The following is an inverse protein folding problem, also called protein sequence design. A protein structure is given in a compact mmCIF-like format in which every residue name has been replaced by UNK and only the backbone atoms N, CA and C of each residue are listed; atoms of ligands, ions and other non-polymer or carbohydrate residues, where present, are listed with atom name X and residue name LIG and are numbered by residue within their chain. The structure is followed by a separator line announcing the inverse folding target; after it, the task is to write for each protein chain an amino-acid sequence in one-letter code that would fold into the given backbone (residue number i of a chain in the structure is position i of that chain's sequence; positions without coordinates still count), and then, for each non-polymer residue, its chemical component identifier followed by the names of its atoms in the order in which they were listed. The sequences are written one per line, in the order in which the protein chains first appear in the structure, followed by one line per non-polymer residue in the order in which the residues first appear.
data_IF_170295842259
#
_entry.id   IF_170295842259
#
_cell.length_a   1.000
_cell.length_b   1.000
_cell.length_c   1.000
_cell.angle_alpha   90.00
_cell.angle_beta   90.00
_cell.angle_gamma   90.00
#
_symmetry.space_group_name_H-M   'P 1'
#
loop_
_entity.id
_entity.type
_entity.pdbx_description
1 polymer ?
#
# COMPACT_ATOMS: atom_id res chain seq x y z
N UNK A 1 -64.47 0.28 27.02
CA UNK A 1 -63.94 1.53 26.95
C UNK A 1 -62.43 1.05 26.23
N UNK A 2 -62.41 1.61 24.87
CA UNK A 2 -61.57 1.31 23.81
C UNK A 2 -61.11 1.86 23.80
N UNK A 3 -59.55 1.58 23.67
CA UNK A 3 -58.50 2.55 23.58
C UNK A 3 -57.56 2.23 22.38
N UNK A 4 -57.77 2.99 21.20
CA UNK A 4 -57.09 3.08 20.13
C UNK A 4 -55.64 2.99 20.03
N UNK A 5 -54.87 1.99 19.93
CA UNK A 5 -53.83 1.98 19.70
C UNK A 5 -53.42 2.75 18.34
N UNK A 6 -52.65 4.01 18.22
CA UNK A 6 -52.12 4.57 17.12
C UNK A 6 -50.95 3.83 16.50
N UNK A 7 -50.73 3.38 15.43
CA UNK A 7 -49.99 2.42 14.41
C UNK A 7 -49.75 3.78 13.56
N UNK A 8 -47.81 4.44 14.48
CA UNK A 8 -47.36 5.19 13.96
C UNK A 8 -46.34 4.22 12.67
N UNK A 9 -46.52 4.24 11.37
CA UNK A 9 -46.14 3.94 10.05
C UNK A 9 -44.82 4.87 10.02
N UNK A 10 -43.64 4.94 10.58
CA UNK A 10 -42.49 5.36 10.42
C UNK A 10 -42.03 5.60 8.94
N UNK A 11 -42.45 6.08 7.95
CA UNK A 11 -41.67 6.18 6.72
C UNK A 11 -39.88 6.15 6.93
N UNK A 12 -39.66 5.38 6.85
CA UNK A 12 -38.23 4.89 6.42
C UNK A 12 -37.56 5.42 5.65
N UNK A 13 -37.34 6.32 5.66
CA UNK A 13 -36.50 7.73 4.52
C UNK A 13 -35.49 6.95 3.47
N UNK A 14 -35.46 6.27 2.58
CA UNK A 14 -34.24 5.65 2.25
C UNK A 14 -33.26 6.91 2.33
N UNK A 15 -32.10 6.32 3.29
CA UNK A 15 -30.81 7.42 2.96
C UNK A 15 -30.13 6.80 2.23
N UNK A 16 -30.23 7.71 1.00
CA UNK A 16 -29.12 7.08 -0.16
C UNK A 16 -27.78 7.60 0.67
N UNK A 17 -27.24 5.91 0.73
CA UNK A 17 -25.55 5.92 0.92
C UNK A 17 -25.09 5.92 -0.33
N UNK A 18 -23.99 6.54 -0.36
CA UNK A 18 -22.77 6.82 -1.57
C UNK A 18 -22.20 5.44 -1.40
N UNK A 19 -22.08 4.47 -2.54
CA UNK A 19 -21.04 3.41 -3.05
C UNK A 19 -19.94 3.52 -2.17
N UNK A 20 -19.39 2.47 -1.94
CA UNK A 20 -18.40 2.12 -1.20
C UNK A 20 -16.99 2.21 -1.94
N UNK A 21 -16.29 3.49 -1.76
CA UNK A 21 -15.28 3.85 -2.68
C UNK A 21 -15.68 5.25 -3.30
N UNK A 22 -16.65 5.32 -3.39
CA UNK A 22 -17.10 7.17 -4.37
C UNK A 22 -15.89 8.22 -3.51
N UNK A 23 -15.52 7.79 -2.25
CA UNK A 23 -15.18 9.86 -1.59
C UNK A 23 -13.62 9.17 -2.18
N UNK A 24 -13.11 7.85 -2.81
CA UNK A 24 -11.65 7.67 -3.10
C UNK A 24 -10.93 7.94 -4.09
N UNK A 25 -12.43 7.79 -5.27
CA UNK A 25 -12.42 7.86 -6.40
C UNK A 25 -12.61 9.30 -7.11
N UNK A 26 -13.62 10.28 -5.77
CA UNK A 26 -13.49 12.09 -6.17
C UNK A 26 -12.54 12.50 -5.63
N UNK A 27 -11.65 11.94 -4.78
CA UNK A 27 -10.46 12.02 -4.27
C UNK A 27 -9.19 11.79 -5.42
N UNK A 28 -9.06 10.97 -5.83
CA UNK A 28 -8.30 11.05 -7.22
C UNK A 28 -8.34 11.36 -8.20
N UNK A 29 -9.63 11.90 -8.63
CA UNK A 29 -10.12 12.40 -9.88
C UNK A 29 -9.51 13.94 -9.67
N UNK A 30 -9.86 14.83 -8.19
CA UNK A 30 -9.63 16.28 -7.81
C UNK A 30 -7.89 16.04 -8.24
N UNK A 31 -7.14 15.18 -7.34
CA UNK A 31 -5.80 15.63 -7.87
C UNK A 31 -5.41 15.34 -8.71
N UNK A 32 -6.35 14.24 -10.07
CA UNK A 32 -5.62 14.86 -11.39
C UNK A 32 -6.17 15.94 -11.84
N UNK A 33 -7.39 16.42 -11.84
CA UNK A 33 -7.65 17.25 -12.04
C UNK A 33 -6.52 18.86 -11.76
N UNK A 34 -5.94 19.08 -10.25
CA UNK A 34 -5.30 20.17 -9.99
C UNK A 34 -3.98 19.25 -11.00
N UNK A 35 -3.62 18.49 -10.97
CA UNK A 35 -2.58 18.11 -11.87
C UNK A 35 -2.58 19.02 -13.47
N UNK A 36 -3.37 18.66 -13.41
CA UNK A 36 -3.67 19.33 -15.07
C UNK A 36 -3.95 20.83 -15.05
N UNK A 37 -4.51 21.20 -14.42
CA UNK A 37 -4.06 22.91 -14.15
C UNK A 37 -3.10 23.42 -13.83
N UNK A 38 -2.14 22.56 -13.44
CA UNK A 38 -0.55 22.83 -13.01
C UNK A 38 0.78 22.77 -14.32
N UNK A 39 -0.03 21.30 -15.26
CA UNK A 39 0.78 21.15 -16.03
C UNK A 39 0.12 20.74 -17.28
N UNK A 40 0.21 21.98 -17.99
CA UNK A 40 -0.21 21.94 -19.66
C UNK A 40 0.09 20.82 -20.24
N UNK A 41 -0.94 20.03 -21.22
CA UNK A 41 -0.79 18.74 -21.78
C UNK A 41 -0.69 17.74 -20.61
N UNK A 42 -1.02 17.57 -19.27
CA UNK A 42 -1.04 16.74 -18.64
C UNK A 42 -1.87 14.97 -19.05
N UNK A 43 -2.52 15.39 -19.72
CA UNK A 43 -3.84 14.28 -20.47
C UNK A 43 -3.36 13.78 -21.56
N UNK A 44 -2.13 14.23 -21.86
CA UNK A 44 -1.54 13.78 -23.48
C UNK A 44 -1.12 12.98 -23.27
N UNK A 45 -1.61 12.09 -23.75
CA UNK A 45 -0.90 10.47 -23.89
C UNK A 45 -0.30 10.09 -25.16
N UNK A 46 0.73 10.40 -25.60
CA UNK A 46 1.72 9.46 -26.52
C UNK A 46 2.00 8.21 -26.58
N UNK A 47 1.56 7.10 -27.93
CA UNK A 47 2.45 6.17 -28.54
C UNK A 47 3.54 6.42 -29.13
N UNK A 48 4.99 5.82 -28.79
CA UNK A 48 6.25 6.13 -29.24
C UNK A 48 6.52 4.81 -29.00
N UNK A 49 7.26 4.04 -29.70
CA UNK A 49 7.72 2.81 -29.98
C UNK A 49 7.10 1.85 -29.42
N UNK A 50 5.86 1.56 -29.43
CA UNK A 50 4.96 0.69 -28.74
C UNK A 50 4.48 1.09 -27.59
N UNK A 51 5.23 1.79 -26.66
CA UNK A 51 5.12 2.68 -25.41
C UNK A 51 4.15 3.66 -25.40
N UNK A 52 3.16 3.39 -24.05
CA UNK A 52 2.36 4.37 -23.63
C UNK A 52 3.37 5.85 -23.08
N UNK A 53 3.62 6.78 -23.33
CA UNK A 53 4.05 8.22 -22.72
C UNK A 53 3.40 8.82 -22.14
N UNK A 54 3.50 9.56 -20.93
CA UNK A 54 2.51 10.85 -20.84
C UNK A 54 2.17 10.65 -19.16
N UNK A 55 2.23 11.97 -18.25
CA UNK A 55 1.76 12.50 -17.05
C UNK A 55 0.99 10.89 -16.31
N UNK A 56 0.12 10.52 -16.88
CA UNK A 56 -1.16 9.58 -16.22
C UNK A 56 -0.25 8.31 -16.03
N UNK A 57 0.36 8.02 -16.81
CA UNK A 57 1.11 6.78 -17.00
C UNK A 57 2.76 6.76 -16.24
N UNK A 58 3.43 8.02 -16.00
CA UNK A 58 4.37 7.88 -15.32
C UNK A 58 3.52 7.93 -13.63
N UNK A 59 2.67 8.43 -13.54
CA UNK A 59 1.96 8.16 -12.00
C UNK A 59 1.80 7.22 -11.88
N UNK A 60 1.56 5.96 -12.73
CA UNK A 60 0.45 4.31 -12.68
C UNK A 60 2.35 4.00 -12.64
N UNK A 61 3.28 3.98 -13.30
CA UNK A 61 4.67 3.32 -13.11
C UNK A 61 4.91 3.56 -11.65
N UNK A 62 5.08 5.07 -11.22
CA UNK A 62 5.73 5.80 -10.12
C UNK A 62 4.84 5.07 -8.85
N UNK A 63 3.60 4.58 -8.90
CA UNK A 63 2.51 4.21 -7.76
C UNK A 63 2.85 3.09 -7.42
N UNK A 64 3.33 2.06 -9.19
CA UNK A 64 2.96 0.33 -8.68
C UNK A 64 4.27 -0.13 -7.61
N UNK A 65 5.00 0.71 -7.32
CA UNK A 65 6.14 0.09 -6.14
C UNK A 65 5.34 0.34 -4.52
N UNK A 66 4.52 1.59 -4.33
CA UNK A 66 3.08 1.85 -3.36
C UNK A 66 2.52 1.28 -3.47
N UNK A 67 1.44 1.28 -4.48
CA UNK A 67 0.54 0.10 -4.25
C UNK A 67 1.29 -1.26 -3.93
N UNK A 68 1.93 -2.24 -4.42
CA UNK A 68 2.55 -3.61 -4.12
C UNK A 68 2.86 -3.28 -2.46
N UNK A 69 3.74 -2.23 -1.70
CA UNK A 69 3.52 -2.06 -0.09
C UNK A 69 2.18 -1.55 0.48
N UNK A 70 1.18 -1.03 0.10
CA UNK A 70 -0.41 -1.10 0.40
C UNK A 70 -1.12 -2.07 0.28
N UNK A 71 -0.93 -2.93 -0.72
CA UNK A 71 -1.68 -4.20 -0.79
C UNK A 71 -0.86 -4.89 0.63
N UNK A 72 0.17 -5.49 0.82
CA UNK A 72 0.99 -5.90 1.58
C UNK A 72 0.57 -5.26 3.26
N UNK A 73 0.27 -4.30 3.07
CA UNK A 73 0.04 -3.24 4.72
C UNK A 73 -1.06 -3.53 4.80
N UNK A 74 -2.16 -3.35 3.63
CA UNK A 74 -3.44 -3.70 4.04
C UNK A 74 -3.99 -4.71 4.71
N UNK A 75 -3.36 -6.05 4.81
CA UNK A 75 -3.25 -6.98 5.03
C UNK A 75 -3.33 -7.30 6.74
N UNK A 76 -1.63 -6.55 6.98
CA UNK A 76 -1.11 -5.97 8.54
C UNK A 76 -2.21 -5.74 8.85
N UNK A 77 -2.57 -4.33 8.54
CA UNK A 77 -3.50 -3.05 9.36
C UNK A 77 -4.64 -3.88 9.66
N UNK A 78 -5.05 -5.08 8.19
CA UNK A 78 -6.82 -5.48 8.90
C UNK A 78 -6.37 -6.74 10.12
N UNK A 79 -5.37 -7.07 10.41
CA UNK A 79 -5.19 -7.80 11.54
C UNK A 79 -4.75 -7.07 12.72
N UNK A 80 -5.10 -5.53 12.84
CA UNK A 80 -4.41 -4.57 13.60
C UNK A 80 -3.22 -4.39 13.98
N UNK A 81 -1.94 -5.17 12.62
CA UNK A 81 -0.97 -4.59 12.96
C UNK A 81 -0.42 -3.54 12.23
N UNK A 82 0.71 -2.75 12.40
CA UNK A 82 1.91 -2.06 11.52
C UNK A 82 2.50 -2.30 11.16
N UNK A 83 3.08 -2.29 9.64
CA UNK A 83 4.61 -3.15 9.46
C UNK A 83 5.69 -1.97 9.25
N UNK A 84 5.86 -1.35 9.90
CA UNK A 84 7.38 -0.20 9.60
C UNK A 84 8.69 -0.64 8.64
N UNK A 85 8.64 -2.29 8.75
CA UNK A 85 9.96 -2.64 8.06
C UNK A 85 9.97 -2.59 6.12
N UNK A 86 8.55 -2.65 5.45
CA UNK A 86 8.68 -2.70 4.17
C UNK A 86 9.37 -1.90 3.61
N UNK A 87 10.07 -1.00 3.84
CA UNK A 87 10.87 -0.29 3.03
C UNK A 87 12.22 -0.72 2.98
N UNK A 88 12.54 -1.21 4.25
CA UNK A 88 13.84 -2.16 4.63
C UNK A 88 13.86 -3.19 3.88
N UNK A 89 13.14 -3.85 3.38
CA UNK A 89 12.88 -5.36 3.04
C UNK A 89 12.62 -5.04 1.77
N UNK A 90 12.43 -4.33 1.48
CA UNK A 90 12.22 -3.65 0.00
C UNK A 90 13.64 -3.30 -0.63
N UNK A 91 14.60 -2.81 0.88
CA UNK A 91 15.76 -2.44 0.40
C UNK A 91 16.70 -3.72 0.21
N UNK A 92 16.49 -4.87 0.97
CA UNK A 92 17.03 -6.14 1.26
C UNK A 92 16.71 -6.55 -0.36
N UNK A 93 15.59 -6.87 -0.49
CA UNK A 93 15.44 -7.77 -2.07
C UNK A 93 15.53 -6.66 -2.90
N UNK A 94 16.05 -5.66 -3.18
CA UNK A 94 16.44 -4.93 -4.45
C UNK A 94 18.40 -5.07 -4.00
N UNK A 95 18.80 -5.06 -3.11
CA UNK A 95 20.74 -5.11 -2.63
C UNK A 95 20.43 -6.82 -3.28
N UNK A 96 19.64 -7.85 -3.00
CA UNK A 96 19.58 -9.45 -3.16
C UNK A 96 19.79 -9.68 -4.50
N UNK A 97 19.07 -8.91 -5.20
CA UNK A 97 18.52 -9.09 -6.64
C UNK A 97 19.78 -8.10 -7.93
N UNK A 98 20.25 -7.39 -6.95
CA UNK A 98 21.01 -6.71 -7.59
C UNK A 98 22.75 -7.51 -7.62
N UNK A 99 22.71 -7.95 -5.91
CA UNK A 99 24.36 -8.43 -6.02
C UNK A 99 24.39 -10.15 -6.81
N UNK A 100 23.14 -10.71 -6.65
CA UNK A 100 23.08 -12.11 -7.44
C UNK A 100 22.81 -11.69 -9.19
N UNK A 101 22.52 -10.29 -9.63
CA UNK A 101 22.53 -10.51 -10.84
C UNK A 101 23.90 -10.10 -11.26
N UNK A 102 24.83 -9.12 -10.18
CA UNK A 102 26.28 -9.07 -10.63
C UNK A 102 27.30 -10.26 -10.62
N UNK A 103 26.67 -11.04 -9.81
CA UNK A 103 27.44 -12.94 -9.75
C UNK A 103 27.40 -13.52 -10.66
N UNK A 104 26.70 -13.02 -11.74
CA UNK A 104 26.08 -13.89 -12.84
C UNK A 104 25.00 -15.10 -12.81
N UNK A 105 24.03 -15.35 -12.06
CA UNK A 105 22.81 -16.04 -11.63
C UNK A 105 22.11 -15.76 -12.64
N UNK A 106 21.53 -16.79 -12.70
CA UNK A 106 19.96 -16.75 -14.21
C UNK A 106 19.18 -15.64 -13.05
N UNK A 107 18.37 -15.10 -13.82
CA UNK A 107 17.24 -14.33 -13.69
C UNK A 107 15.76 -15.09 -12.50
N UNK A 108 15.76 -16.58 -13.10
CA UNK A 108 15.02 -17.28 -11.74
C UNK A 108 15.29 -17.61 -10.74
N UNK A 109 16.91 -17.39 -10.17
CA UNK A 109 17.65 -17.68 -9.32
C UNK A 109 17.26 -16.29 -8.71
N UNK A 110 17.90 -15.30 -9.16
CA UNK A 110 17.69 -14.08 -8.91
C UNK A 110 16.34 -13.53 -7.96
N UNK A 111 15.34 -13.82 -8.48
CA UNK A 111 14.27 -13.35 -8.20
C UNK A 111 13.45 -14.53 -7.08
N UNK A 112 13.91 -15.41 -7.21
CA UNK A 112 13.90 -16.90 -6.08
C UNK A 112 14.30 -16.02 -4.90
N UNK A 113 15.35 -15.49 -4.62
CA UNK A 113 16.75 -15.55 -3.77
C UNK A 113 15.85 -13.59 -3.17
N UNK A 114 15.70 -12.66 -3.93
CA UNK A 114 15.14 -11.61 -3.77
C UNK A 114 13.28 -11.80 -2.85
N UNK A 115 12.78 -13.22 -3.55
CA UNK A 115 11.37 -13.18 -2.98
C UNK A 115 11.87 -14.18 -1.76
N UNK A 116 12.71 -14.69 -1.37
CA UNK A 116 13.15 -15.31 -0.21
C UNK A 116 13.40 -14.59 0.93
N UNK A 117 14.26 -13.89 0.46
CA UNK A 117 14.15 -12.68 1.67
C UNK A 117 13.17 -11.98 2.33
N UNK A 118 12.23 -11.70 1.23
CA UNK A 118 11.13 -11.00 2.16
C UNK A 118 10.62 -12.09 2.19
N UNK A 119 9.71 -13.53 1.98
CA UNK A 119 9.54 -14.24 3.08
C UNK A 119 9.94 -14.25 4.33
N UNK A 120 11.66 -14.63 4.40
CA UNK A 120 12.04 -14.72 5.80
C UNK A 120 11.93 -13.24 6.54
N UNK A 121 11.86 -12.18 6.19
CA UNK A 121 11.54 -10.75 6.93
C UNK A 121 9.98 -10.97 7.44
N UNK A 122 9.35 -11.30 6.46
CA UNK A 122 7.96 -11.23 6.91
C UNK A 122 7.59 -12.28 8.34
N UNK A 123 8.31 -13.41 8.40
CA UNK A 123 8.59 -14.66 8.85
C UNK A 123 8.91 -14.06 10.21
N UNK A 124 9.94 -13.55 10.28
CA UNK A 124 10.40 -12.89 11.49
C UNK A 124 9.51 -11.98 11.90
N UNK A 125 8.93 -11.08 11.54
CA UNK A 125 8.14 -10.34 12.13
C UNK A 125 6.83 -11.04 12.40
N UNK A 126 6.68 -12.05 11.53
CA UNK A 126 4.79 -12.85 11.80
C UNK A 126 5.60 -13.46 13.21
N UNK A 127 6.88 -14.16 13.52
CA UNK A 127 6.92 -14.81 14.90
C UNK A 127 6.78 -13.86 15.80
N UNK A 128 7.66 -12.21 15.46
CA UNK A 128 7.91 -11.53 16.66
C UNK A 128 6.63 -11.18 17.12
N UNK A 129 5.43 -10.92 16.30
CA UNK A 129 4.23 -10.02 16.81
C UNK A 129 3.18 -11.76 17.22
N UNK A 130 3.11 -12.45 16.25
CA UNK A 130 2.11 -13.53 16.67
C UNK A 130 2.44 -14.43 17.88
N UNK A 131 3.78 -14.97 17.34
CA UNK A 131 4.53 -15.75 18.71
C UNK A 131 4.83 -14.75 19.95
N UNK A 132 5.68 -14.46 19.52
CA UNK A 132 6.60 -14.01 21.02
C UNK A 132 5.45 -12.83 21.72
N UNK A 133 4.23 -12.37 20.83
CA UNK A 133 3.44 -11.22 20.86
C UNK A 133 4.25 -10.17 21.62
N UNK A 134 5.18 -9.65 20.54
CA UNK A 134 5.49 -8.20 20.82
C UNK A 134 4.65 -7.33 20.10
N UNK A 135 4.62 -5.59 20.58
CA UNK A 135 3.92 -5.40 19.90
C UNK A 135 4.14 -4.81 18.48
N UNK A 136 3.23 -4.84 17.23
CA UNK A 136 3.37 -4.93 15.76
C UNK A 136 4.11 -3.94 15.47
N UNK A 137 4.24 -2.61 16.30
CA UNK A 137 5.17 -1.08 15.78
C UNK A 137 6.38 -1.44 16.14
N UNK A 138 6.60 -1.77 17.22
CA UNK A 138 7.96 -2.60 17.89
C UNK A 138 9.19 -3.17 17.51
N UNK A 139 8.35 -4.52 16.54
CA UNK A 139 8.78 -5.43 15.85
C UNK A 139 8.88 -5.00 14.86
N UNK A 140 8.76 -4.25 14.20
CA UNK A 140 8.37 -3.87 12.49
C UNK A 140 9.45 -2.78 12.48
N UNK A 141 9.76 -1.81 13.36
CA UNK A 141 10.70 -1.05 13.95
C UNK A 141 11.74 -1.69 13.84
N UNK A 142 12.40 -2.58 14.71
CA UNK A 142 13.73 -3.07 15.00
C UNK A 142 14.12 -3.78 13.55
N UNK A 143 13.52 -4.61 12.75
CA UNK A 143 13.61 -4.73 11.52
C UNK A 143 13.64 -3.99 10.70
N UNK A 144 13.10 -2.63 10.61
CA UNK A 144 13.21 -1.38 9.81
C UNK A 144 14.74 -0.80 9.83
N UNK A 145 15.17 -0.40 10.90
CA UNK A 145 16.54 -0.82 11.12
C UNK A 145 17.47 -1.74 10.65
N UNK A 146 17.57 -2.74 11.73
CA UNK A 146 18.68 -3.88 11.00
C UNK A 146 18.35 -4.19 9.53
N UNK A 147 17.21 -4.47 9.24
CA UNK A 147 17.33 -4.61 7.62
C UNK A 147 17.95 -3.45 6.82
N UNK A 148 18.09 -2.52 7.00
CA UNK A 148 18.59 -1.34 6.24
C UNK A 148 20.24 -1.41 6.42
N UNK A 149 20.56 -1.92 7.52
CA UNK A 149 21.93 -2.87 7.78
C UNK A 149 22.11 -3.70 7.23
N UNK A 150 21.06 -4.98 7.20
CA UNK A 150 21.35 -5.89 6.12
C UNK A 150 21.63 -5.68 4.58
N UNK A 151 20.85 -4.96 4.10
CA UNK A 151 21.12 -4.33 2.83
C UNK A 151 22.48 -3.56 2.63
N UNK A 152 22.50 -2.72 3.52
CA UNK A 152 23.89 -2.09 3.58
C UNK A 152 25.28 -3.06 3.34
N UNK A 153 24.98 -4.32 4.30
CA UNK A 153 25.83 -5.51 4.16
C UNK A 153 25.96 -6.30 3.23
N UNK A 154 24.27 -6.44 2.29
CA UNK A 154 24.75 -7.23 1.27
C UNK A 154 25.40 -6.55 -0.10
N UNK A 155 25.66 -5.08 0.25
CA UNK A 155 26.04 -4.39 -1.33
C UNK A 155 27.52 -3.66 -1.00
N UNK A 156 27.56 -4.17 0.61
CA UNK A 156 28.89 -3.47 0.99
C UNK A 156 28.95 -2.30 1.21
N UNK A 157 27.88 -1.24 1.49
CA UNK A 157 27.82 0.24 1.68
C UNK A 157 27.75 1.18 0.39
N UNK A 158 28.23 0.21 -0.81
CA UNK A 158 28.00 0.86 -2.21
C UNK A 158 26.83 0.89 -2.86
N UNK A 159 26.57 1.42 -3.82
CA UNK A 159 25.57 1.10 -4.77
C UNK A 159 26.07 0.64 -5.99
N UNK A 160 25.14 -0.64 -5.93
CA UNK A 160 25.63 -2.26 -7.52
C UNK A 160 24.95 -1.96 -8.25
N UNK A 161 25.53 -1.61 -9.48
CA UNK A 161 25.10 -1.15 -10.35
C UNK A 161 25.15 -2.76 -11.06
N UNK A 162 24.12 -3.58 -11.93
CA UNK A 162 24.10 -4.44 -13.21
C UNK A 162 23.81 -3.81 -14.58
N UNK A 163 24.28 -4.37 -15.49
CA UNK A 163 23.74 -4.73 -16.81
C UNK A 163 23.18 -5.54 -17.43
N UNK A 164 21.53 -6.34 -16.94
CA UNK A 164 21.05 -7.18 -17.08
C UNK A 164 19.23 -7.10 -17.77
N UNK A 165 19.48 -6.95 -19.32
CA UNK A 165 18.63 -6.48 -19.87
C UNK A 165 17.05 -7.16 -18.95
N UNK A 166 17.23 -8.73 -18.97
CA UNK A 166 16.05 -9.49 -18.32
C UNK A 166 15.61 -8.77 -17.09
N UNK A 167 16.58 -8.40 -15.74
CA UNK A 167 16.11 -7.73 -14.84
C UNK A 167 15.40 -6.27 -15.24
N UNK A 168 16.40 -5.35 -15.89
CA UNK A 168 16.19 -4.16 -15.67
C UNK A 168 14.61 -4.19 -16.91
N UNK A 169 14.20 -4.91 -17.27
CA UNK A 169 12.62 -5.09 -17.91
C UNK A 169 11.63 -5.03 -17.26
N UNK A 170 12.23 -5.85 -16.15
CA UNK A 170 10.77 -5.78 -14.76
C UNK A 170 10.73 -4.20 -14.08
N UNK A 171 11.69 -3.52 -14.37
CA UNK A 171 11.19 -2.17 -13.93
C UNK A 171 10.60 -0.95 -15.10
N UNK A 172 11.67 -1.08 -16.62
CA UNK A 172 11.70 -0.35 -17.68
C UNK A 172 10.92 -0.82 -18.72
N UNK A 173 10.84 -1.99 -18.99
CA UNK A 173 9.45 -3.02 -19.51
C UNK A 173 8.69 -2.38 -19.69
N UNK A 174 8.02 -2.94 -21.26
CA UNK A 174 6.67 -2.97 -21.48
C UNK A 174 6.03 -3.84 -21.42
N UNK A 175 4.70 -4.31 -21.16
CA UNK A 175 3.90 -5.79 -21.79
C UNK A 175 2.26 -5.06 -22.26
N UNK A 176 1.72 -5.36 -23.51
CA UNK A 176 0.75 -5.17 -23.61
C UNK A 176 0.77 -2.93 -24.00
N UNK A 177 1.40 -2.52 -24.22
CA UNK A 177 1.68 -0.74 -23.72
C UNK A 177 1.90 -0.46 -22.68
N UNK A 178 1.19 -1.04 -21.23
CA UNK A 178 1.80 -0.69 -20.18
C UNK A 178 3.05 -1.09 -19.68
N UNK A 179 3.40 -0.20 -18.53
CA UNK A 179 4.81 -0.62 -17.97
C UNK A 179 4.62 -1.40 -17.12
N UNK A 180 5.85 -2.60 -17.30
CA UNK A 180 5.82 -3.57 -16.94
C UNK A 180 5.64 -3.81 -15.29
N UNK A 181 5.90 -2.52 -14.31
CA UNK A 181 5.93 -2.45 -13.24
C UNK A 181 4.30 -2.43 -12.63
N UNK A 182 3.44 -1.53 -13.57
CA UNK A 182 2.30 -1.34 -13.46
C UNK A 182 1.09 -2.74 -13.73
N UNK A 183 1.28 -3.45 -14.82
CA UNK A 183 1.28 -5.05 -14.89
C UNK A 183 1.49 -6.24 -13.51
N UNK A 184 3.00 -5.89 -13.26
CA UNK A 184 3.19 -6.58 -11.78
C UNK A 184 2.31 -6.11 -10.64
N UNK A 185 2.27 -5.29 -10.66
CA UNK A 185 0.94 -4.86 -9.55
C UNK A 185 -0.53 -5.39 -9.60
N UNK A 186 -0.90 -5.09 -11.01
CA UNK A 186 -2.19 -5.32 -10.78
C UNK A 186 -2.30 -6.60 -10.91
N UNK A 187 -1.39 -7.52 -11.27
CA UNK A 187 -1.18 -8.94 -11.12
C UNK A 187 -1.17 -9.33 -9.71
N UNK A 188 -0.57 -8.81 -9.02
CA UNK A 188 -0.65 -9.01 -7.46
C UNK A 188 -1.45 -8.37 -7.02
N UNK A 189 -2.60 -7.76 -7.37
CA UNK A 189 -3.61 -7.04 -6.73
C UNK A 189 -4.57 -8.20 -7.08
N UNK A 190 -4.73 -8.29 -8.15
CA UNK A 190 -5.74 -9.53 -8.72
C UNK A 190 -5.85 -10.92 -8.05
N UNK A 191 -4.59 -11.05 -7.46
CA UNK A 191 -3.67 -12.76 -7.04
C UNK A 191 -4.50 -12.01 -5.77
N UNK A 192 -3.82 -11.21 -5.17
CA UNK A 192 -4.68 -10.83 -3.69
C UNK A 192 -6.06 -10.61 -3.34
N UNK A 193 -6.61 -10.26 -4.22
CA UNK A 193 -8.17 -9.97 -3.88
C UNK A 193 -8.99 -11.35 -4.41
N UNK A 194 -8.45 -12.30 -5.24
CA UNK A 194 -9.29 -13.58 -5.40
C UNK A 194 -8.62 -13.93 -4.28
N UNK A 195 -7.26 -14.13 -3.80
CA UNK A 195 -6.93 -14.94 -2.44
C UNK A 195 -8.28 -14.83 -1.07
N UNK A 196 -8.29 -13.53 -1.28
CA UNK A 196 -9.01 -12.66 -0.01
C UNK A 196 -10.31 -13.17 -0.44
N UNK A 197 -10.61 -12.63 -1.15
CA UNK A 197 -12.41 -12.68 -1.90
C UNK A 197 -12.98 -14.25 -1.97
N UNK A 198 -12.15 -15.18 -2.58
CA UNK A 198 -12.99 -16.39 -2.84
C UNK A 198 -12.35 -17.41 -1.75
N UNK A 199 -11.33 -17.01 -1.07
CA UNK A 199 -11.14 -18.01 0.13
C UNK A 199 -11.24 -17.46 1.67
N UNK A 200 -11.65 -18.49 1.96
CA UNK A 200 -12.04 -17.97 3.79
C UNK A 200 -10.99 -17.12 4.40
N UNK A 201 -9.67 -17.08 3.99
CA UNK A 201 -8.73 -16.32 4.24
C UNK A 201 -8.64 -14.51 4.68
N UNK A 202 -9.69 -13.72 4.00
CA UNK A 202 -10.18 -12.54 4.01
C UNK A 202 -11.09 -12.84 5.08
N UNK A 203 -11.81 -13.31 5.37
CA UNK A 203 -12.87 -13.32 6.34
C UNK A 203 -12.07 -13.75 7.48
N UNK A 204 -11.05 -14.58 7.84
CA UNK A 204 -10.45 -14.98 9.51
C UNK A 204 -9.18 -13.54 9.63
N UNK A 205 -8.85 -13.15 8.47
CA UNK A 205 -8.08 -11.58 8.78
C UNK A 205 -9.05 -10.86 9.12
N UNK A 206 -10.33 -10.53 8.63
CA UNK A 206 -11.20 -9.42 9.30
C UNK A 206 -11.88 -10.09 10.78
N UNK A 207 -11.95 -11.39 11.09
CA UNK A 207 -12.21 -11.98 12.25
C UNK A 207 -11.15 -11.43 13.26
N UNK A 208 -9.83 -11.40 12.67
CA UNK A 208 -9.18 -11.53 13.86
C UNK A 208 -8.47 -10.10 14.18
N UNK A 209 -9.20 -9.18 13.35
CA UNK A 209 -8.75 -7.68 13.28
C UNK A 209 -9.91 -7.32 14.37
N UNK A 210 -11.07 -7.71 14.15
CA UNK A 210 -12.27 -7.14 14.68
C UNK A 210 -12.43 -7.65 16.20
N UNK A 211 -11.60 -9.08 16.71
CA UNK A 211 -11.85 -9.26 17.74
C UNK A 211 -11.08 -11.03 18.18
N UNK A 212 -9.77 -10.89 18.53
CA UNK A 212 -9.00 -11.95 18.10
C UNK A 212 -8.83 -12.34 19.16
N UNK A 213 -9.93 -12.66 20.16
CA UNK A 213 -10.44 -13.13 21.76
C UNK A 213 -11.54 -14.31 20.61
N UNK A 214 -12.71 -13.41 20.29
CA UNK A 214 -13.48 -13.97 19.41
C UNK A 214 -13.01 -15.06 18.68
N UNK A 215 -12.22 -14.45 17.55
CA UNK A 215 -12.21 -15.41 16.34
C UNK A 215 -11.06 -16.88 17.06
N UNK A 216 -10.64 -16.72 18.09
CA UNK A 216 -9.77 -17.87 18.34
C UNK A 216 -11.05 -18.81 19.17
N UNK A 217 -11.65 -18.14 20.08
CA UNK A 217 -12.91 -19.31 20.68
C UNK A 217 -13.34 -19.61 19.12
N UNK A 218 -13.82 -19.00 18.20
CA UNK A 218 -14.46 -19.96 17.13
C UNK A 218 -13.94 -21.01 16.29
N UNK A 219 -12.30 -21.08 16.97
CA UNK A 219 -11.38 -21.73 16.06
C UNK A 219 -10.60 -21.56 15.18
N UNK A 220 -10.43 -19.97 14.84
CA UNK A 220 -9.63 -20.17 13.77
C UNK A 220 -7.71 -19.76 14.34
N UNK A 221 -7.44 -19.91 13.58
CA UNK A 221 -5.75 -20.15 14.51
C UNK A 221 -5.05 -18.65 14.36
N UNK A 222 -5.29 -17.72 15.22
CA UNK A 222 -5.18 -16.22 15.14
C UNK A 222 -3.32 -16.16 14.89
N UNK A 223 -2.59 -17.37 15.59
CA UNK A 223 -1.24 -16.84 15.08
C UNK A 223 -0.78 -17.03 13.87
N UNK A 224 -1.10 -18.20 13.19
CA UNK A 224 -1.45 -18.31 11.87
C UNK A 224 -1.61 -17.15 10.86
N UNK A 225 -2.56 -16.59 11.11
CA UNK A 225 -3.46 -15.59 10.16
C UNK A 225 -2.34 -14.36 10.36
N UNK A 226 -2.28 -14.18 12.01
CA UNK A 226 -1.39 -12.69 11.80
C UNK A 226 -0.07 -12.91 11.16
N UNK A 227 0.75 -14.23 11.23
CA UNK A 227 2.24 -14.55 10.76
C UNK A 227 1.65 -14.83 9.13
N UNK A 228 0.58 -15.03 8.54
CA UNK A 228 0.41 -14.92 6.95
C UNK A 228 0.61 -13.59 6.55
N UNK A 229 -0.20 -12.55 7.33
CA UNK A 229 -0.48 -11.29 6.90
C UNK A 229 1.41 -11.03 6.60
N UNK A 230 2.06 -10.80 7.30
CA UNK A 230 3.33 -10.01 7.31
C UNK A 230 4.30 -11.15 6.44
N UNK A 231 4.14 -12.50 6.53
CA UNK A 231 4.76 -13.05 5.02
C UNK A 231 4.25 -12.42 3.92
N UNK A 232 3.04 -12.42 3.62
CA UNK A 232 2.46 -11.54 2.48
C UNK A 232 2.81 -9.79 2.53
N UNK A 233 3.20 -9.44 3.58
CA UNK A 233 3.30 -7.67 3.16
C UNK A 233 5.00 -8.33 2.36
N UNK A 234 6.13 -9.38 3.21
CA UNK A 234 7.08 -9.13 3.15
C UNK A 234 7.24 -9.40 1.43
N UNK A 235 6.52 -10.55 0.93
CA UNK A 235 6.46 -10.69 -0.47
C UNK A 235 6.49 -9.32 -1.33
N UNK A 236 5.21 -8.78 -1.09
CA UNK A 236 4.81 -7.71 -1.55
C UNK A 236 6.19 -6.44 -1.67
N UNK A 237 7.11 -6.25 -0.59
CA UNK A 237 8.04 -5.05 -0.01
C UNK A 237 8.66 -6.09 -1.53
N UNK A 238 9.30 -7.34 -0.89
CA UNK A 238 10.14 -7.94 -2.23
C UNK A 238 10.23 -7.69 -3.58
N UNK A 239 8.48 -7.86 -4.59
CA UNK A 239 8.38 -7.51 -5.06
C UNK A 239 8.99 -6.34 -5.72
N UNK A 240 8.06 -5.40 -4.54
CA UNK A 240 8.44 -3.46 -4.89
C UNK A 240 10.28 -3.02 -4.85
N UNK A 241 10.96 -4.07 -4.48
CA UNK A 241 12.16 -3.98 -4.13
C UNK A 241 12.89 -4.47 -5.80
N UNK A 242 12.69 -5.13 -5.98
CA UNK A 242 13.44 -5.88 -7.39
C UNK A 242 13.22 -5.12 -8.48
N UNK A 243 11.24 -4.49 -8.68
CA UNK A 243 10.49 -3.24 -9.65
C UNK A 243 11.82 -2.27 -9.45
N UNK A 244 12.08 -1.96 -8.41
CA UNK A 244 13.24 -0.15 -8.10
C UNK A 244 14.30 -0.56 -8.53
N UNK A 245 14.97 -1.93 -8.25
CA UNK A 245 16.24 -2.27 -8.45
C UNK A 245 16.23 -1.99 -9.76
N UNK A 246 15.61 -2.63 -10.21
CA UNK A 246 15.10 -3.39 -12.12
C UNK A 246 14.87 -1.46 -12.91
N UNK A 247 14.28 -0.73 -12.13
CA UNK A 247 14.05 0.63 -12.93
C UNK A 247 15.42 1.21 -12.77
N UNK A 248 16.22 1.58 -11.90
CA UNK A 248 17.51 2.08 -11.36
C UNK A 248 19.04 1.70 -12.35
N UNK A 249 18.58 -0.02 -12.14
CA UNK A 249 19.47 -0.59 -12.85
C UNK A 249 20.68 -0.96 -11.56
N UNK A 250 20.14 -0.82 -10.91
CA UNK A 250 21.08 -0.92 -9.60
C UNK A 250 20.16 -1.16 -8.48
N UNK A 251 21.52 -1.11 -6.86
CA UNK A 251 21.00 -1.22 -5.93
C UNK A 251 21.32 -0.22 -4.56
N UNK A 252 20.36 1.15 -4.36
CA UNK A 252 20.96 2.04 -3.80
C UNK A 252 20.33 1.43 -1.95
N UNK A 253 21.33 0.55 -1.10
CA UNK A 253 20.70 0.17 0.28
C UNK A 253 20.28 1.25 1.00
N UNK A 254 21.36 2.67 0.74
CA UNK A 254 20.94 3.70 1.95
C UNK A 254 19.31 4.32 1.67
N UNK A 255 18.62 4.60 0.16
CA UNK A 255 17.63 5.21 -0.21
C UNK A 255 16.62 4.21 -0.49
N UNK A 256 16.94 3.12 -1.27
CA UNK A 256 15.85 2.59 -1.80
C UNK A 256 14.74 2.08 -0.55
N UNK A 257 13.46 2.72 -0.98
CA UNK A 257 12.05 2.07 0.21
C UNK A 257 12.52 3.53 1.28
N UNK A 258 13.14 4.48 1.53
CA UNK A 258 13.32 5.11 2.75
C UNK A 258 11.86 6.01 2.23
N UNK A 259 10.92 5.91 3.37
CA UNK A 259 9.95 7.05 3.84
C UNK A 259 8.64 6.00 2.73
N UNK A 260 8.81 5.24 2.50
CA UNK A 260 7.54 4.15 1.38
C UNK A 260 6.64 3.48 2.54
N UNK A 261 7.27 3.57 3.34
CA UNK A 261 5.99 2.22 4.74
C UNK A 261 5.20 3.51 5.18
N UNK A 262 5.44 4.84 5.19
CA UNK A 262 4.54 5.66 5.53
C UNK A 262 3.53 5.97 4.47
N UNK A 263 3.76 6.33 3.02
CA UNK A 263 3.06 6.26 2.21
C UNK A 263 2.26 5.51 1.96
N UNK A 264 2.67 3.80 2.37
CA UNK A 264 1.71 2.37 2.39
C UNK A 264 0.71 2.72 3.41
N UNK A 265 1.02 2.96 4.38
CA UNK A 265 0.04 3.45 5.35
C UNK A 265 -0.73 4.38 4.70
N UNK A 266 -0.30 5.35 4.69
CA UNK A 266 -1.24 6.38 4.07
C UNK A 266 -2.46 5.97 2.98
N UNK A 267 -1.94 5.33 1.77
CA UNK A 267 -2.05 4.61 0.93
C UNK A 267 -3.64 4.01 1.45
N UNK A 268 -3.40 3.08 2.45
CA UNK A 268 -4.32 2.24 3.15
C UNK A 268 -5.13 2.94 4.18
N UNK A 269 -5.25 4.29 4.64
CA UNK A 269 -5.85 4.88 5.56
C UNK A 269 -6.89 5.70 4.07
N UNK A 270 -6.36 6.19 3.45
CA UNK A 270 -6.95 7.37 2.14
C UNK A 270 -7.68 6.11 1.48
N UNK A 271 -7.66 5.29 1.56
CA UNK A 271 -8.30 3.67 0.93
C UNK A 271 -9.50 3.17 1.87
N UNK A 272 -9.50 4.19 3.03
CA UNK A 272 -10.57 3.95 3.92
C UNK A 272 -10.30 2.86 5.29
N UNK A 273 -9.25 2.29 5.04
CA UNK A 273 -8.64 1.03 5.60
C UNK A 273 -8.42 1.66 7.16
N UNK A 274 -9.07 0.90 8.29
CA UNK A 274 -9.26 1.41 9.87
C UNK A 274 -7.71 0.94 10.63
N UNK A 275 -6.97 1.77 11.08
CA UNK A 275 -5.95 1.32 11.76
C UNK A 275 -6.11 0.56 12.65
N UNK A 276 -7.52 0.71 12.94
CA UNK A 276 -7.39 -0.82 14.37
C UNK A 276 -7.87 -1.82 14.12
N UNK A 277 -7.73 -2.39 12.99
CA UNK A 277 -8.23 -3.86 12.19
C UNK A 277 -9.61 -3.69 11.65
N UNK A 278 -9.91 -5.12 11.48
CA UNK A 278 -11.19 -5.48 11.40
C UNK A 278 -11.29 -5.33 9.48
N UNK A 279 -12.52 -4.90 8.95
CA UNK A 279 -12.85 -4.38 6.85
C UNK A 279 -11.68 -4.01 6.59
N UNK A 280 -11.21 -4.73 5.26
CA UNK A 280 -10.60 -3.78 4.66
C UNK A 280 -10.64 -4.12 3.00
N UNK A 281 -10.11 -3.26 1.98
CA UNK A 281 -10.50 -2.89 0.90
C UNK A 281 -9.31 -2.95 -0.12
N UNK A 282 -8.58 -4.06 -0.61
CA UNK A 282 -7.38 -3.95 -1.46
C UNK A 282 -7.24 -3.05 -2.63
N UNK A 283 -8.74 -2.82 -2.82
CA UNK A 283 -8.63 -2.12 -4.63
C UNK A 283 -8.60 -0.24 -4.01
N UNK A 284 -9.29 -0.25 -2.91
CA UNK A 284 -9.04 0.92 -2.32
C UNK A 284 -7.68 1.36 -1.52
N UNK A 285 -7.39 0.73 -1.24
CA UNK A 285 -6.00 0.91 -1.01
C UNK A 285 -4.85 1.08 -1.94
N UNK A 286 -5.15 0.51 -3.20
CA UNK A 286 -4.38 0.66 -4.06
C UNK A 286 -4.60 2.23 -4.71
N UNK A 287 -6.04 2.55 -5.07
CA UNK A 287 -6.56 3.70 -5.58
C UNK A 287 -5.89 4.44 -4.38
N UNK A 288 -5.29 4.39 -3.20
CA UNK A 288 -4.95 5.47 -2.14
C UNK A 288 -3.36 5.61 -2.48
N UNK A 289 -3.03 4.44 -3.00
CA UNK A 289 -1.42 4.87 -3.47
C UNK A 289 -1.44 5.36 -4.89
N UNK A 290 -2.34 5.36 -5.56
CA UNK A 290 -2.48 6.25 -6.99
C UNK A 290 -2.72 7.77 -6.48
N UNK A 291 -3.67 8.23 -5.42
CA UNK A 291 -3.94 9.73 -5.01
C UNK A 291 -2.66 10.02 -4.26
N UNK A 292 -1.45 9.33 -3.16
CA UNK A 292 -0.28 9.97 -3.06
C UNK A 292 0.63 9.97 -4.26
N UNK A 293 0.96 9.18 -4.90
CA UNK A 293 1.67 9.29 -6.08
C UNK A 293 0.97 10.74 -7.09
N UNK A 294 -0.22 10.94 -7.59
CA UNK A 294 -0.39 12.21 -8.32
C UNK A 294 -0.20 13.04 -7.44
N UNK A 295 -0.74 13.20 -5.81
CA UNK A 295 0.36 14.94 -5.13
C UNK A 295 1.27 14.40 -5.43
N UNK A 296 2.30 13.33 -5.46
CA UNK A 296 3.85 13.74 -5.76
C UNK A 296 3.91 14.51 -6.73
N UNK A 297 3.40 13.65 -7.98
CA UNK A 297 3.70 14.54 -9.34
C UNK A 297 3.26 15.80 -9.14
N UNK A 298 1.67 15.97 -9.17
CA UNK A 298 1.67 17.62 -9.15
C UNK A 298 2.58 18.45 -8.65
N UNK A 299 3.36 17.94 -7.07
CA UNK A 299 3.98 18.83 -6.53
C UNK A 299 5.44 19.01 -7.19
N UNK A 300 5.94 17.76 -8.56
CA UNK A 300 7.14 17.85 -9.22
C UNK A 300 6.93 18.79 -10.22
N UNK A 301 5.74 18.31 -10.93
CA UNK A 301 5.38 19.11 -12.41
C UNK A 301 4.91 20.77 -11.44
N UNK A 302 5.32 21.80 -10.57
CA UNK A 302 4.98 22.92 -10.23
C UNK A 302 5.99 23.24 -10.27
N UNK A 303 6.87 22.75 -9.96
CA UNK A 303 8.59 23.23 -9.85
C UNK A 303 8.91 23.94 -8.38
N UNK A 304 7.66 22.58 -7.54
CA UNK A 304 8.18 23.15 -6.00
C UNK A 304 9.59 22.39 -5.65
N UNK A 305 10.07 22.90 -4.48
CA UNK A 305 11.10 21.71 -4.12
C UNK A 305 10.42 20.40 -3.54
N UNK A 306 11.16 19.44 -3.98
CA UNK A 306 10.81 18.00 -3.37
C UNK A 306 10.42 17.98 -1.64
N UNK A 307 11.26 18.91 -1.03
CA UNK A 307 11.69 18.65 0.29
C UNK A 307 9.79 18.95 1.07
N UNK A 308 8.62 19.88 0.18
CA UNK A 308 7.32 20.32 0.38
C UNK A 308 6.62 19.41 0.27
N UNK A 309 6.91 18.01 -0.49
CA UNK A 309 6.07 17.25 -0.78
C UNK A 309 5.99 16.44 0.57
N UNK A 310 6.82 16.54 1.61
CA UNK A 310 6.80 15.23 3.00
C UNK A 310 5.77 16.58 3.87
N UNK A 311 5.59 17.89 3.32
CA UNK A 311 5.09 18.57 4.18
C UNK A 311 3.65 18.35 4.09
N UNK A 312 3.72 18.35 2.52
CA UNK A 312 2.21 18.53 1.90
C UNK A 312 1.33 16.85 1.81
N UNK A 313 1.97 15.89 2.13
CA UNK A 313 1.68 14.35 2.71
C UNK A 313 1.02 14.57 4.10
N UNK A 314 2.06 15.23 5.14
CA UNK A 314 1.61 15.70 6.68
C UNK A 314 0.62 16.36 6.42
N UNK A 315 -0.17 16.94 6.20
CA UNK A 315 -1.21 18.22 6.54
C UNK A 315 -2.15 17.24 5.75
N UNK A 316 -2.47 16.52 4.28
CA UNK A 316 -3.23 16.24 3.52
C UNK A 316 -3.69 14.18 4.95
N UNK A 317 -2.41 13.37 5.31
CA UNK A 317 -2.99 12.73 6.73
C UNK A 317 -4.08 13.02 7.81
N UNK A 318 -3.61 14.75 8.09
CA UNK A 318 -3.63 15.28 9.19
C UNK A 318 -5.18 15.62 8.94
N UNK A 319 -5.74 15.98 8.12
CA UNK A 319 -7.04 16.54 7.10
C UNK A 319 -8.03 15.04 6.64
N UNK A 320 -7.18 14.02 7.10
CA UNK A 320 -7.83 12.61 6.45
C UNK A 320 -8.29 12.40 7.32
N UNK A 321 -7.69 12.39 8.62
CA UNK A 321 -7.78 11.63 9.97
C UNK A 321 -8.40 12.26 10.70
N UNK A 322 -8.73 13.51 10.86
CA UNK A 322 -9.88 14.77 11.11
C UNK A 322 -11.37 14.18 10.61
N UNK A 323 -10.96 14.22 9.36
CA UNK A 323 -12.55 13.62 8.83
C UNK A 323 -12.90 12.47 8.92
N UNK A 324 -11.87 11.30 9.57
CA UNK A 324 -12.56 10.16 9.81
C UNK A 324 -12.65 9.89 11.49
N UNK A 325 -12.41 11.00 12.11
CA UNK A 325 -12.57 10.86 13.56
C UNK A 325 -14.65 10.81 13.51
N UNK A 326 -14.26 10.02 15.03
CA UNK A 326 -15.77 9.97 15.16
C UNK A 326 -16.29 10.98 15.87
N UNK A 327 -15.91 11.71 16.36
CA UNK A 327 -15.92 12.95 17.28
C UNK A 327 -16.25 14.27 15.75
N UNK A 328 -15.33 14.48 15.29
CA UNK A 328 -15.61 15.42 14.26
C UNK A 328 -17.01 14.65 13.30
N UNK A 329 -16.60 13.91 12.71
CA UNK A 329 -18.42 13.18 12.39
C UNK A 329 -19.67 13.51 13.31
N UNK A 330 -19.49 13.40 14.50
CA UNK A 330 -20.42 13.88 15.30
C UNK A 330 -20.92 15.48 15.63
N UNK A 331 -19.56 16.30 15.70
CA UNK A 331 -19.77 17.73 15.62
C UNK A 331 -20.44 18.07 14.51
N UNK A 332 -20.09 17.84 13.15
CA UNK A 332 -20.96 18.13 12.18
C UNK A 332 -21.89 17.36 11.74
N UNK A 333 -22.16 16.43 12.32
CA UNK A 333 -24.06 15.70 12.89
C UNK A 333 -24.95 16.83 13.60
N UNK A 334 -24.07 17.16 14.74
CA UNK A 334 -24.90 17.80 15.83
C UNK A 334 -25.04 19.26 15.33
N UNK A 335 -23.91 19.82 13.81
CA UNK A 335 -24.64 21.13 13.64
C UNK A 335 -25.67 20.89 12.88
N UNK A 336 -25.79 20.13 11.76
CA UNK A 336 -26.40 19.73 10.87
C UNK A 336 -27.56 19.92 11.49
N UNK A 337 -28.03 19.68 12.97
CA UNK A 337 -29.29 19.24 13.78
C UNK A 337 -30.03 20.14 14.22
N UNK A 338 -29.22 21.52 14.57
CA UNK A 338 -29.48 22.80 15.23
C UNK A 338 -30.11 24.05 13.86
N UNK A 339 -29.75 23.74 12.68
CA UNK A 339 -30.75 24.44 11.61
C UNK A 339 -32.14 23.72 11.27
N UNK A 340 -32.88 23.14 11.72
CA UNK A 340 -33.75 22.57 11.88
C UNK A 340 -34.95 22.81 12.73
N UNK A 341 -34.61 23.59 13.64
CA UNK A 341 -35.52 24.08 14.72
C UNK A 341 -35.72 25.62 14.52
#
# INVERSE_FOLDING_TARGET
MMSRSLSQTGESKRRFSWPTGTPQIAALLVVLLVDSLVAPHFFQIIVQDGRLFGSPIDILNRAAPVALLAIGMTLVIATGGIDLSVGAVMAIAGATAASMTVAGHSLPVVLLAALGAGVLAGLWNGILVAVLKIQPFVATLILMVAGRGVAQLITSGQIVTFNSPSLAWLGSGNLLFFPTPVMIALVTLVVFWLFTRKTALGMFIEAVGINIRAARNAGVNTRLMVMLTYVLSGICAAIAGVIVAADIRGADANNAGLWLELDAILAVVIGGGSLMGGRFNLLLSAIGALIIQGMNTGILLSGFQPELNQVVKAVVVLCVLIVQSPRFVSIIKGIRGHDKT
#
